data_IF_730120705002
#
_entry.id   IF_730120705002
#
_cell.length_a   1.000
_cell.length_b   1.000
_cell.length_c   1.000
_cell.angle_alpha   90.00
_cell.angle_beta   90.00
_cell.angle_gamma   90.00
#
_symmetry.space_group_name_H-M   'P 1'
#
loop_
_entity.id
_entity.type
_entity.pdbx_description
1 polymer ?
#
# COMPACT_ATOMS: atom_id res chain seq x y z
N UNK A 1 13.64 -13.93 17.78
CA UNK A 1 11.97 -13.23 16.53
C UNK A 1 11.13 -14.76 16.42
N UNK A 2 9.62 -14.57 16.67
CA UNK A 2 8.81 -15.67 16.26
C UNK A 2 8.11 -15.37 15.16
N UNK A 3 7.94 -16.15 14.26
CA UNK A 3 6.69 -15.90 13.16
C UNK A 3 5.50 -16.91 13.20
N UNK A 4 4.34 -16.52 12.71
CA UNK A 4 3.35 -16.94 12.96
C UNK A 4 2.58 -16.56 11.64
N UNK A 5 2.19 -17.75 10.58
CA UNK A 5 1.56 -18.36 9.71
C UNK A 5 -0.04 -18.33 10.40
N UNK A 6 -1.23 -17.28 9.60
CA UNK A 6 -2.19 -17.83 10.27
C UNK A 6 -3.49 -17.32 9.10
N UNK A 7 -4.50 -18.73 9.13
CA UNK A 7 -5.54 -18.04 8.35
C UNK A 7 -6.87 -19.02 8.47
N UNK A 8 -7.98 -19.25 8.05
CA UNK A 8 -8.96 -20.17 8.39
C UNK A 8 -8.77 -21.82 8.09
N UNK A 9 -7.79 -21.92 7.23
CA UNK A 9 -6.97 -23.48 6.85
C UNK A 9 -6.76 -24.00 8.35
N UNK A 10 -7.37 -25.90 8.47
CA UNK A 10 -7.20 -26.78 9.33
C UNK A 10 -5.18 -26.42 9.54
N UNK A 11 -4.93 -27.11 10.69
CA UNK A 11 -3.55 -26.58 11.18
C UNK A 11 -2.46 -27.66 10.31
N UNK A 12 -2.51 -28.71 9.93
CA UNK A 12 -1.89 -29.84 8.93
C UNK A 12 -1.79 -29.48 7.46
N UNK A 13 -2.86 -28.67 6.94
CA UNK A 13 -3.10 -28.29 5.81
C UNK A 13 -2.25 -26.79 5.79
N UNK A 14 -2.95 -25.68 6.25
CA UNK A 14 -1.93 -25.08 6.72
C UNK A 14 -0.54 -24.59 6.71
N UNK A 15 0.25 -25.83 7.83
CA UNK A 15 1.51 -26.28 7.69
C UNK A 15 2.06 -26.51 5.91
N UNK A 16 1.48 -27.26 5.71
CA UNK A 16 2.16 -27.52 4.00
C UNK A 16 1.87 -26.87 3.03
N UNK A 17 0.90 -25.90 3.59
CA UNK A 17 1.08 -24.68 2.71
C UNK A 17 2.64 -23.93 2.28
N UNK A 18 2.61 -23.27 3.88
CA UNK A 18 3.93 -22.66 4.34
C UNK A 18 4.87 -23.17 3.93
N UNK A 19 5.00 -24.60 4.21
CA UNK A 19 6.25 -25.09 4.03
C UNK A 19 6.40 -24.96 2.34
N UNK A 20 4.99 -25.04 2.03
CA UNK A 20 5.84 -25.34 0.20
C UNK A 20 6.07 -23.58 -0.35
N UNK A 21 5.51 -22.65 0.52
CA UNK A 21 5.96 -21.10 -0.06
C UNK A 21 7.39 -20.96 0.27
N UNK A 22 7.67 -21.57 1.30
CA UNK A 22 8.94 -20.85 1.65
C UNK A 22 10.28 -21.62 1.01
N UNK A 23 10.22 -23.26 0.58
CA UNK A 23 10.43 -23.57 -0.64
C UNK A 23 10.91 -22.79 -1.91
N UNK A 24 9.63 -22.60 -2.24
CA UNK A 24 9.37 -21.51 -3.30
C UNK A 24 10.23 -20.08 -3.62
N UNK A 25 10.64 -19.38 -2.25
CA UNK A 25 11.32 -18.20 -2.42
C UNK A 25 12.43 -18.41 -3.23
N UNK A 26 12.99 -17.27 -3.77
CA UNK A 26 14.20 -17.42 -4.02
C UNK A 26 14.94 -17.02 -3.46
N UNK A 27 16.59 -17.72 -3.94
CA UNK A 27 17.99 -17.25 -3.39
C UNK A 27 18.64 -15.64 -3.31
N UNK A 28 18.93 -14.88 -2.59
CA UNK A 28 20.11 -14.17 -2.94
C UNK A 28 20.84 -14.94 -4.29
N UNK A 29 21.50 -14.14 -5.32
CA UNK A 29 22.39 -14.82 -6.12
C UNK A 29 23.60 -14.48 -6.21
N UNK A 30 24.34 -13.76 -5.11
CA UNK A 30 25.60 -14.02 -4.02
C UNK A 30 25.85 -14.80 -3.13
N UNK A 31 24.50 -15.67 -2.63
CA UNK A 31 24.31 -16.71 -1.78
C UNK A 31 24.75 -18.58 -2.14
N UNK A 32 25.38 -18.73 -1.57
CA UNK A 32 25.65 -20.53 -2.00
C UNK A 32 23.83 -20.94 -1.81
N UNK A 33 23.92 -22.27 -2.97
CA UNK A 33 22.48 -22.83 -2.73
C UNK A 33 22.25 -23.64 -1.13
N UNK A 34 23.42 -24.13 -1.18
CA UNK A 34 23.02 -24.86 0.49
C UNK A 34 23.31 -23.95 1.97
N UNK A 35 23.17 -22.80 1.69
CA UNK A 35 23.73 -21.50 2.79
C UNK A 35 22.16 -21.42 3.09
N UNK A 36 21.45 -21.06 1.72
CA UNK A 36 20.32 -20.94 1.33
C UNK A 36 19.38 -20.98 2.19
N UNK A 37 19.44 -22.99 1.75
CA UNK A 37 18.84 -24.00 2.20
C UNK A 37 18.52 -24.38 3.45
N UNK A 38 19.67 -24.18 4.45
CA UNK A 38 20.13 -24.08 5.79
C UNK A 38 19.06 -22.92 6.56
N UNK A 39 19.67 -21.45 5.79
CA UNK A 39 18.49 -20.90 6.21
C UNK A 39 17.29 -20.71 5.99
N UNK A 40 16.62 -21.37 5.26
CA UNK A 40 15.37 -21.85 4.97
C UNK A 40 14.90 -22.79 6.09
N UNK A 41 15.60 -23.56 6.42
CA UNK A 41 15.22 -24.29 7.34
C UNK A 41 15.44 -23.91 8.73
N UNK A 42 16.32 -23.01 9.05
CA UNK A 42 16.44 -22.20 10.01
C UNK A 42 14.85 -21.53 10.65
N UNK A 43 14.95 -20.66 9.52
CA UNK A 43 13.66 -20.03 9.51
C UNK A 43 12.34 -20.89 9.74
N UNK A 44 12.21 -21.89 9.12
CA UNK A 44 10.84 -22.95 9.42
C UNK A 44 10.52 -22.99 11.06
N UNK A 45 12.11 -23.64 11.43
CA UNK A 45 11.81 -23.64 12.81
C UNK A 45 11.95 -22.84 13.65
N UNK A 46 11.47 -21.37 13.21
CA UNK A 46 11.09 -19.92 13.83
C UNK A 46 9.77 -19.94 13.78
N UNK A 47 9.19 -20.22 12.70
CA UNK A 47 7.84 -20.22 12.06
C UNK A 47 6.69 -21.40 12.76
N UNK A 48 5.65 -21.21 12.83
CA UNK A 48 4.35 -21.43 13.43
C UNK A 48 3.16 -21.25 12.50
N UNK A 49 2.42 -22.49 12.50
CA UNK A 49 0.68 -22.18 11.97
C UNK A 49 -0.26 -21.92 13.30
N UNK A 50 -1.06 -21.17 12.72
CA UNK A 50 -2.04 -20.77 13.44
C UNK A 50 -3.33 -20.93 12.71
N UNK A 51 -4.48 -21.93 13.25
CA UNK A 51 -5.95 -21.85 12.79
C UNK A 51 -6.52 -20.81 13.46
N UNK A 52 -7.13 -19.60 13.11
CA UNK A 52 -7.96 -18.04 13.49
C UNK A 52 -9.23 -17.90 13.15
N UNK A 53 -9.98 -18.49 13.78
CA UNK A 53 -11.24 -18.37 13.70
C UNK A 53 -12.22 -18.37 14.60
N UNK A 54 -11.83 -17.85 15.23
CA UNK A 54 -12.53 -17.47 16.69
C UNK A 54 -11.96 -16.83 17.83
N UNK A 55 -12.52 -15.98 18.61
CA UNK A 55 -12.03 -15.30 19.72
C UNK A 55 -10.90 -16.37 20.75
N UNK A 56 -11.64 -17.58 21.04
CA UNK A 56 -10.48 -18.35 21.13
C UNK A 56 -9.44 -18.66 21.14
N UNK A 57 -9.15 -18.88 19.71
CA UNK A 57 -7.97 -19.44 19.03
C UNK A 57 -7.13 -18.10 18.78
N UNK A 58 -7.84 -16.60 19.30
CA UNK A 58 -6.96 -15.83 19.27
C UNK A 58 -6.35 -15.79 20.95
N UNK A 59 -7.21 -15.64 21.81
CA UNK A 59 -6.67 -16.40 23.09
C UNK A 59 -5.55 -17.19 23.30
N UNK A 60 -5.95 -18.19 22.87
CA UNK A 60 -5.10 -18.90 22.30
C UNK A 60 -3.97 -19.09 22.00
N UNK A 61 -3.58 -18.41 21.02
CA UNK A 61 -2.26 -17.70 20.73
C UNK A 61 -1.57 -16.54 21.42
N UNK A 62 -2.52 -15.91 22.10
CA UNK A 62 -1.37 -14.98 22.90
C UNK A 62 -1.00 -16.13 23.92
N UNK A 63 -1.79 -16.88 24.71
CA UNK A 63 -1.24 -17.83 26.31
C UNK A 63 -0.01 -18.35 25.29
N UNK A 64 -0.06 -19.06 23.67
CA UNK A 64 1.19 -19.81 23.75
C UNK A 64 2.01 -19.06 23.66
N UNK A 65 2.25 -17.54 23.12
CA UNK A 65 3.38 -16.82 22.56
C UNK A 65 4.06 -16.11 24.27
N UNK A 66 2.78 -15.97 25.59
CA UNK A 66 3.42 -15.85 26.59
C UNK A 66 4.08 -16.90 27.21
N UNK A 67 3.41 -18.19 27.40
CA UNK A 67 4.25 -19.47 27.49
C UNK A 67 5.44 -19.57 27.14
N UNK A 68 6.19 -19.23 26.02
CA UNK A 68 6.87 -19.29 25.02
C UNK A 68 8.03 -18.23 25.77
N UNK A 69 7.54 -17.13 25.72
CA UNK A 69 8.69 -16.15 26.48
C UNK A 69 8.66 -16.58 27.32
N UNK A 70 7.70 -16.88 28.62
CA UNK A 70 7.85 -17.49 30.05
C UNK A 70 9.08 -18.24 30.22
N UNK A 71 8.83 -19.31 29.47
CA UNK A 71 10.01 -20.80 29.26
C UNK A 71 11.37 -20.44 28.84
N UNK A 72 11.27 -19.40 27.91
CA UNK A 72 12.78 -18.60 27.38
C UNK A 72 13.29 -17.81 28.64
N UNK A 73 12.26 -17.15 29.44
CA UNK A 73 13.19 -16.20 30.70
C UNK A 73 13.00 -14.60 29.64
N UNK A 74 12.59 -14.68 28.19
CA UNK A 74 12.43 -13.62 27.60
C UNK A 74 11.21 -12.54 28.10
N UNK A 75 11.16 -11.21 27.78
CA UNK A 75 10.49 -10.62 28.02
C UNK A 75 9.64 -9.86 26.09
N UNK A 76 8.41 -9.64 25.58
CA UNK A 76 8.07 -9.67 24.40
C UNK A 76 8.36 -7.76 24.57
N UNK A 77 9.02 -7.84 23.11
CA UNK A 77 9.35 -6.28 22.69
C UNK A 77 8.42 -5.58 22.23
N UNK A 78 7.43 -6.19 21.24
CA UNK A 78 5.96 -6.44 20.79
C UNK A 78 5.62 -7.23 19.42
N UNK A 79 4.47 -6.94 19.02
CA UNK A 79 3.90 -7.75 17.87
C UNK A 79 3.93 -7.09 16.64
N UNK A 80 3.42 -7.68 15.75
CA UNK A 80 3.31 -7.20 14.44
C UNK A 80 2.07 -7.79 14.12
N UNK A 81 1.53 -7.53 13.73
CA UNK A 81 -0.07 -8.36 13.02
C UNK A 81 0.15 -7.45 11.23
N UNK A 82 0.29 -8.77 10.56
CA UNK A 82 -0.17 -8.62 8.68
C UNK A 82 -1.26 -9.02 8.04
N UNK A 83 -2.08 -7.86 7.81
CA UNK A 83 -3.59 -8.33 7.29
C UNK A 83 -3.31 -8.63 5.71
N UNK A 84 -2.89 -10.17 5.37
CA UNK A 84 -2.26 -10.10 4.26
C UNK A 84 -3.97 -11.31 3.72
N UNK A 85 -5.08 -10.26 3.88
CA UNK A 85 -6.47 -10.95 4.09
C UNK A 85 -7.26 -9.87 3.27
N UNK A 86 -8.35 -10.32 2.80
CA UNK A 86 -9.58 -9.12 1.79
C UNK A 86 -9.91 -8.47 3.42
N UNK A 87 -10.23 -6.93 2.80
CA UNK A 87 -10.37 -5.94 3.67
C UNK A 87 -11.65 -6.00 4.71
N UNK A 88 -12.81 -6.85 4.19
CA UNK A 88 -13.75 -7.56 4.78
C UNK A 88 -13.59 -8.08 6.13
N UNK A 89 -12.16 -8.61 6.22
CA UNK A 89 -12.31 -9.20 7.43
C UNK A 89 -11.54 -8.63 8.28
N UNK A 90 -10.96 -6.93 8.03
CA UNK A 90 -10.16 -6.37 8.94
C UNK A 90 -10.87 -5.73 9.96
N UNK A 91 -12.46 -5.45 10.48
CA UNK A 91 -12.85 -5.52 11.67
C UNK A 91 -13.00 -6.58 12.49
N UNK A 92 -13.60 -7.90 12.26
CA UNK A 92 -13.28 -8.88 12.85
C UNK A 92 -11.86 -9.16 13.46
N UNK A 93 -10.85 -9.10 12.67
CA UNK A 93 -10.08 -9.59 13.09
C UNK A 93 -9.32 -8.68 14.33
N UNK A 94 -9.34 -7.33 13.51
CA UNK A 94 -8.98 -5.85 14.51
C UNK A 94 -9.60 -5.96 16.18
N UNK A 95 -11.09 -6.73 15.90
CA UNK A 95 -11.91 -6.86 17.76
C UNK A 95 -11.05 -8.42 18.30
N UNK A 96 -11.00 -9.30 17.62
CA UNK A 96 -10.16 -10.02 18.25
C UNK A 96 -8.34 -10.08 19.03
N UNK A 97 -7.90 -9.40 18.29
CA UNK A 97 -6.47 -8.82 18.45
C UNK A 97 -6.74 -7.86 19.85
N UNK A 98 -7.77 -6.91 19.34
CA UNK A 98 -7.49 -5.70 20.24
C UNK A 98 -8.11 -6.43 21.82
N UNK A 99 -9.02 -7.29 21.86
CA UNK A 99 -9.83 -7.85 23.09
C UNK A 99 -9.14 -9.03 23.64
N UNK A 100 -7.91 -10.13 23.18
CA UNK A 100 -7.49 -11.47 23.47
C UNK A 100 -6.09 -11.25 23.35
N UNK A 101 -5.59 -10.65 22.14
CA UNK A 101 -4.38 -11.35 21.66
C UNK A 101 -3.17 -9.39 21.45
N UNK A 102 -3.69 -8.59 22.32
CA UNK A 102 -2.84 -7.43 22.04
C UNK A 102 -1.45 -7.87 23.85
N UNK A 103 -0.32 -7.63 22.90
CA UNK A 103 0.81 -7.29 23.71
C UNK A 103 0.18 -6.86 25.40
N UNK A 104 1.31 -7.35 26.13
CA UNK A 104 0.78 -6.86 27.67
C UNK A 104 1.97 -5.57 27.54
N UNK A 105 1.49 -4.91 28.81
CA UNK A 105 2.13 -3.29 29.20
C UNK A 105 3.88 -3.41 29.00
N UNK A 106 4.08 -1.91 28.06
CA UNK A 106 5.62 -1.85 28.06
C UNK A 106 5.84 -2.80 26.14
N UNK A 107 5.13 -3.32 25.63
CA UNK A 107 5.30 -4.08 24.55
C UNK A 107 4.54 -3.20 23.29
N UNK A 108 5.19 -2.91 22.26
CA UNK A 108 4.16 -2.07 20.96
C UNK A 108 3.66 -3.24 20.24
N UNK A 109 2.32 -2.53 19.67
CA UNK A 109 1.54 -3.04 19.07
C UNK A 109 1.57 -2.35 17.40
N UNK A 110 2.10 -3.41 16.17
CA UNK A 110 1.86 -2.62 15.08
C UNK A 110 0.90 -3.54 14.11
N UNK A 111 0.06 -2.66 13.59
CA UNK A 111 -0.75 -3.37 12.82
C UNK A 111 -0.84 -3.30 11.31
N UNK A 112 -0.19 -4.01 9.96
CA UNK A 112 -0.11 -3.48 8.62
C UNK A 112 -1.23 -4.16 7.64
N UNK A 113 -1.94 -3.29 7.36
CA UNK A 113 -2.91 -2.94 6.73
C UNK A 113 -2.47 -2.69 5.23
N UNK A 114 -3.11 -3.84 3.95
CA UNK A 114 -2.85 -3.74 2.82
C UNK A 114 -4.12 -2.98 1.93
N UNK A 115 -3.96 -2.33 0.91
CA UNK A 115 -5.29 -1.82 -0.12
C UNK A 115 -5.91 -2.80 -0.24
N UNK A 116 -7.24 -2.64 -0.62
CA UNK A 116 -8.11 -1.56 -0.69
C UNK A 116 -8.50 -1.08 0.67
N UNK A 117 -8.54 0.49 1.02
CA UNK A 117 -9.12 0.97 2.11
C UNK A 117 -10.26 1.54 2.06
N UNK A 118 -11.42 0.79 0.97
CA UNK A 118 -12.53 1.26 1.39
C UNK A 118 -12.46 1.61 -0.35
N UNK A 119 -13.68 1.38 -1.39
CA UNK A 119 -13.82 2.07 -3.09
C UNK A 119 -14.44 3.47 -3.07
N UNK A 120 -14.41 3.94 -2.11
CA UNK A 120 -14.96 5.68 -1.98
C UNK A 120 -14.57 6.46 -0.63
N UNK A 121 -14.75 7.49 -0.77
CA UNK A 121 -14.76 8.40 0.32
C UNK A 121 -15.63 7.98 1.63
N UNK A 122 -16.95 7.54 1.41
CA UNK A 122 -17.52 7.22 2.58
C UNK A 122 -17.27 6.11 2.79
N UNK A 123 -17.05 4.88 2.15
CA UNK A 123 -15.72 3.39 2.72
C UNK A 123 -15.33 3.51 3.51
N UNK A 124 -14.30 4.03 2.90
CA UNK A 124 -13.15 4.50 3.40
C UNK A 124 -13.08 5.08 5.31
N UNK A 125 -13.95 6.32 5.25
CA UNK A 125 -14.30 6.85 6.26
C UNK A 125 -14.42 5.67 7.11
N UNK A 126 -15.73 4.83 6.98
CA UNK A 126 -16.61 3.94 7.93
C UNK A 126 -15.52 3.22 8.24
N UNK A 127 -14.75 2.22 7.37
CA UNK A 127 -13.24 1.47 7.74
C UNK A 127 -12.50 2.08 9.00
N UNK A 128 -11.97 3.41 8.15
CA UNK A 128 -11.33 4.15 9.24
C UNK A 128 -11.69 4.18 10.40
N UNK A 129 -13.16 4.78 10.69
CA UNK A 129 -13.78 4.80 12.31
C UNK A 129 -13.57 3.25 12.70
N UNK A 130 -14.12 2.74 12.22
CA UNK A 130 -14.30 1.24 12.95
C UNK A 130 -13.00 0.77 13.24
N UNK A 131 -11.75 0.89 12.32
CA UNK A 131 -10.40 0.34 12.86
C UNK A 131 -10.09 1.20 13.98
N UNK A 132 -10.23 2.52 13.98
CA UNK A 132 -9.68 3.93 15.22
C UNK A 132 -10.68 3.17 16.50
N UNK A 133 -11.63 2.12 16.46
CA UNK A 133 -12.36 2.03 17.67
C UNK A 133 -11.50 1.01 18.54
N UNK A 134 -10.89 -0.01 17.65
CA UNK A 134 -9.72 -1.46 18.12
C UNK A 134 -8.36 -0.64 18.09
N UNK A 135 -7.84 -0.21 17.29
CA UNK A 135 -6.52 0.50 17.47
C UNK A 135 -5.99 2.12 17.37
N UNK A 136 -4.70 2.37 17.95
CA UNK A 136 -4.56 3.77 17.74
C UNK A 136 -3.75 3.98 16.45
N UNK A 137 -3.70 5.17 15.83
CA UNK A 137 -3.42 5.85 14.35
C UNK A 137 -2.15 5.70 14.67
N UNK A 138 -1.17 5.43 15.46
CA UNK A 138 0.21 5.27 15.40
C UNK A 138 0.81 3.31 15.52
N UNK A 139 -0.67 2.77 15.55
CA UNK A 139 -0.47 1.41 15.98
C UNK A 139 -0.58 0.39 14.43
N UNK A 140 -1.49 1.56 13.56
CA UNK A 140 -1.51 1.26 12.25
C UNK A 140 -0.89 1.79 11.21
N UNK A 141 0.05 0.40 9.97
CA UNK A 141 0.84 1.03 9.19
C UNK A 141 0.10 -0.01 7.86
N UNK A 142 -0.63 1.69 7.10
CA UNK A 142 -1.60 1.45 5.96
C UNK A 142 -0.60 1.40 4.80
N UNK A 143 -0.28 -0.21 3.84
CA UNK A 143 0.28 -0.13 3.12
C UNK A 143 0.28 0.47 1.77
N UNK A 144 0.77 1.52 1.14
CA UNK A 144 1.24 1.87 -0.41
C UNK A 144 2.59 1.36 -0.58
N UNK A 145 3.14 0.34 -1.30
CA UNK A 145 4.01 -0.36 -1.50
C UNK A 145 5.08 0.88 -2.78
N UNK A 146 4.61 1.70 -3.05
CA UNK A 146 5.27 3.00 -4.15
C UNK A 146 6.10 3.49 -2.97
N UNK A 147 5.70 3.60 -1.78
CA UNK A 147 6.50 4.48 -1.26
C UNK A 147 7.91 3.86 -0.49
N UNK A 148 7.61 2.42 -0.44
CA UNK A 148 8.91 1.98 -0.54
C UNK A 148 9.55 1.64 -1.70
N UNK A 149 9.63 2.11 -2.65
CA UNK A 149 10.42 1.99 -4.18
C UNK A 149 11.71 2.93 -3.99
N UNK A 150 13.18 2.83 -4.23
CA UNK A 150 14.06 3.51 -3.78
C UNK A 150 13.83 5.03 -4.51
N UNK A 151 13.22 5.23 -5.97
CA UNK A 151 12.71 6.33 -6.12
C UNK A 151 12.39 7.25 -5.65
N UNK A 152 11.08 7.07 -5.06
CA UNK A 152 9.91 7.42 -4.33
C UNK A 152 10.54 7.65 -3.12
N UNK A 153 10.79 6.68 -2.34
CA UNK A 153 11.93 7.13 -0.94
C UNK A 153 13.27 8.43 -0.91
N UNK A 154 13.32 8.24 -2.12
CA UNK A 154 14.63 9.88 -2.32
C UNK A 154 14.21 11.31 -2.68
N UNK A 155 12.74 11.29 -2.78
CA UNK A 155 12.50 12.46 -3.32
C UNK A 155 12.46 13.51 -2.01
N UNK A 156 12.14 12.97 -0.78
CA UNK A 156 12.54 13.71 0.12
C UNK A 156 14.22 13.95 0.88
N UNK A 157 14.96 13.46 0.96
CA UNK A 157 16.46 13.38 0.81
C UNK A 157 17.02 14.05 -0.35
N UNK A 158 16.53 13.81 -1.55
CA UNK A 158 17.16 14.75 -2.77
C UNK A 158 16.32 16.37 -2.54
N UNK A 159 15.31 16.24 -2.42
CA UNK A 159 15.06 17.94 -1.97
C UNK A 159 15.44 18.61 -1.30
N UNK A 160 15.69 17.88 0.10
CA UNK A 160 16.52 18.55 1.22
C UNK A 160 18.08 18.49 0.98
N UNK A 161 18.62 17.69 0.36
CA UNK A 161 20.13 17.61 0.59
C UNK A 161 20.38 18.53 -0.73
N UNK A 162 19.22 19.17 -1.65
CA UNK A 162 19.78 20.11 -2.81
C UNK A 162 18.91 21.37 -2.37
N UNK A 163 18.26 21.40 -1.49
CA UNK A 163 17.71 22.66 -0.90
C UNK A 163 18.01 24.11 -1.08
N UNK A 164 19.45 24.23 -1.02
CA UNK A 164 19.84 25.93 -1.45
C UNK A 164 19.87 25.62 -3.20
N UNK A 165 19.90 24.72 -4.04
CA UNK A 165 19.99 24.88 -5.16
C UNK A 165 18.29 24.87 -5.84
N UNK A 166 17.41 23.95 -5.36
CA UNK A 166 16.31 23.56 -5.91
C UNK A 166 15.18 24.53 -5.18
N UNK A 167 14.86 24.96 -4.22
CA UNK A 167 13.96 25.70 -3.28
C UNK A 167 13.51 26.67 -3.62
N UNK A 168 14.31 27.95 -4.37
CA UNK A 168 13.91 29.09 -5.20
C UNK A 168 13.00 28.81 -6.51
N UNK A 169 13.75 27.56 -7.44
CA UNK A 169 13.18 27.28 -8.49
C UNK A 169 12.04 26.20 -8.56
N UNK A 170 11.66 25.40 -7.39
CA UNK A 170 10.44 24.59 -6.72
C UNK A 170 9.16 25.65 -6.68
N UNK A 171 8.57 26.38 -7.54
CA UNK A 171 7.39 27.40 -7.53
C UNK A 171 7.02 27.56 -8.38
N UNK A 172 5.99 28.15 -8.59
CA UNK A 172 4.98 28.80 -9.81
C UNK A 172 5.32 29.59 -10.84
N UNK A 173 6.66 30.38 -10.29
CA UNK A 173 7.60 30.75 -11.02
C UNK A 173 8.21 30.75 -11.87
N UNK A 174 8.47 29.53 -11.67
CA UNK A 174 9.60 28.89 -12.59
C UNK A 174 9.50 27.37 -12.82
N UNK A 175 8.37 26.83 -12.40
CA UNK A 175 7.98 25.46 -12.76
C UNK A 175 6.78 25.73 -13.54
N UNK A 176 6.91 25.24 -14.47
CA UNK A 176 6.01 25.44 -15.92
C UNK A 176 4.69 23.91 -15.46
N UNK A 177 4.88 23.07 -15.74
CA UNK A 177 3.68 22.06 -15.10
C UNK A 177 4.72 20.36 -14.47
N UNK A 178 4.12 19.56 -13.94
CA UNK A 178 4.40 18.64 -13.10
C UNK A 178 3.81 17.32 -13.77
N UNK A 179 4.48 16.25 -14.19
CA UNK A 179 3.84 15.18 -14.59
C UNK A 179 3.84 14.04 -13.77
N UNK A 180 3.21 13.10 -13.61
CA UNK A 180 3.35 12.03 -12.58
C UNK A 180 3.06 10.92 -13.10
N UNK A 181 3.91 9.89 -14.00
CA UNK A 181 3.16 9.04 -15.16
C UNK A 181 3.22 7.48 -14.74
N UNK A 182 2.84 6.56 -14.60
CA UNK A 182 2.80 5.27 -15.05
C UNK A 182 2.50 4.47 -15.77
N UNK A 183 3.08 3.87 -16.37
CA UNK A 183 2.37 3.06 -17.82
C UNK A 183 2.78 1.54 -17.44
N UNK A 184 2.02 0.59 -18.25
CA UNK A 184 2.17 -0.43 -18.10
C UNK A 184 2.09 -1.60 -19.39
N UNK A 185 2.95 -2.37 -19.79
CA UNK A 185 3.00 -3.01 -20.59
C UNK A 185 2.02 -4.20 -20.51
N UNK A 186 1.63 -4.87 -19.62
CA UNK A 186 0.81 -5.80 -18.90
C UNK A 186 -0.71 -5.70 -19.31
N UNK A 187 -1.26 -5.63 -19.24
CA UNK A 187 -3.13 -5.93 -19.73
C UNK A 187 -3.74 -6.47 -18.18
N UNK A 188 -4.62 -6.37 -18.07
CA UNK A 188 -5.58 -7.08 -16.69
C UNK A 188 -5.84 -8.41 -16.35
N UNK A 189 -5.33 -9.31 -17.73
CA UNK A 189 -5.29 -10.84 -17.93
C UNK A 189 -4.90 -10.99 -16.92
N UNK A 190 -6.16 -12.04 -16.41
CA UNK A 190 -5.69 -12.92 -14.69
C UNK A 190 -6.46 -11.76 -13.51
N UNK A 191 -6.42 -10.75 -13.48
CA UNK A 191 -6.67 -9.95 -12.61
C UNK A 191 -8.15 -9.29 -12.96
N UNK A 192 -9.15 -9.70 -13.53
CA UNK A 192 -10.01 -8.75 -14.48
C UNK A 192 -11.32 -8.96 -13.13
N UNK A 193 -11.27 -9.73 -12.41
CA UNK A 193 -12.41 -9.67 -11.29
C UNK A 193 -12.03 -8.49 -10.05
N UNK A 194 -10.58 -8.55 -9.68
CA UNK A 194 -10.75 -7.26 -9.70
C UNK A 194 -10.61 -5.90 -9.81
N UNK A 195 -9.63 -6.00 -10.95
CA UNK A 195 -9.87 -4.42 -12.07
C UNK A 195 -11.57 -4.21 -12.15
N UNK A 196 -12.05 -5.02 -12.55
CA UNK A 196 -13.80 -4.29 -12.87
C UNK A 196 -14.05 -3.81 -11.59
N UNK A 197 -13.98 -4.20 -10.40
CA UNK A 197 -14.56 -3.16 -9.37
C UNK A 197 -13.89 -2.21 -9.23
N UNK A 198 -12.85 -2.35 -9.50
CA UNK A 198 -11.52 -0.60 -9.28
C UNK A 198 -11.30 0.11 -10.36
N UNK A 199 -10.88 -0.09 -11.42
CA UNK A 199 -10.52 0.17 -12.61
C UNK A 199 -9.25 0.79 -11.93
N UNK A 200 -8.35 1.69 -13.11
CA UNK A 200 -7.34 2.59 -13.13
C UNK A 200 -6.78 3.52 -11.89
N UNK A 201 -8.01 4.13 -11.62
CA UNK A 201 -8.01 5.35 -10.68
C UNK A 201 -8.15 4.79 -9.39
N UNK A 202 -8.80 3.53 -8.77
CA UNK A 202 -8.80 2.98 -7.28
C UNK A 202 -7.49 2.65 -7.51
N UNK A 203 -6.53 1.69 -8.47
CA UNK A 203 -6.15 0.82 -8.44
C UNK A 203 -4.62 0.98 -8.06
N UNK A 204 -4.43 2.85 -8.97
CA UNK A 204 -3.17 3.21 -9.34
C UNK A 204 -3.10 4.76 -8.72
N UNK A 205 -4.12 5.68 -9.20
CA UNK A 205 -4.25 6.90 -9.62
C UNK A 205 -4.42 7.48 -7.81
N UNK A 206 -5.07 7.13 -7.27
CA UNK A 206 -5.67 7.66 -5.77
C UNK A 206 -5.01 7.09 -4.57
N UNK A 207 -4.00 5.73 -5.09
CA UNK A 207 -2.96 5.68 -3.83
C UNK A 207 -1.71 6.36 -4.41
N UNK A 208 -0.83 5.32 -5.15
CA UNK A 208 0.56 5.44 -5.88
C UNK A 208 1.16 6.59 -6.23
N UNK A 209 0.02 7.29 -7.20
CA UNK A 209 0.53 8.63 -7.97
C UNK A 209 0.11 9.86 -6.67
N UNK A 210 -1.02 9.82 -5.75
CA UNK A 210 -1.43 10.63 -5.39
C UNK A 210 0.18 10.78 -4.33
N UNK A 211 0.49 9.84 -3.56
CA UNK A 211 1.52 9.71 -2.80
C UNK A 211 2.80 10.30 -3.14
N UNK A 212 2.78 9.96 -4.69
CA UNK A 212 4.14 10.94 -5.35
C UNK A 212 3.80 12.27 -5.42
N UNK A 213 2.90 12.67 -5.83
CA UNK A 213 2.13 14.16 -6.04
C UNK A 213 2.78 14.87 -4.43
N UNK A 214 2.12 14.07 -3.38
CA UNK A 214 2.55 14.55 -2.00
C UNK A 214 3.95 15.06 -1.77
N UNK A 215 4.31 13.51 -1.69
CA UNK A 215 6.25 14.29 -2.19
C UNK A 215 7.12 15.21 -2.58
N UNK A 216 6.47 15.32 -3.96
CA UNK A 216 6.81 16.67 -4.86
C UNK A 216 6.21 18.03 -4.67
N UNK A 217 4.99 17.96 -4.07
CA UNK A 217 4.05 19.42 -3.91
C UNK A 217 4.51 19.82 -2.27
N UNK A 218 4.89 19.15 -1.72
CA UNK A 218 4.59 19.51 -0.07
C UNK A 218 5.94 20.19 0.36
N UNK A 219 5.86 21.55 0.52
CA UNK A 219 7.00 22.20 1.65
C UNK A 219 7.64 21.38 2.19
N UNK A 220 9.15 21.46 1.96
CA UNK A 220 10.38 20.59 3.06
C UNK A 220 10.00 20.72 4.81
N UNK A 221 9.59 19.97 5.51
CA UNK A 221 9.69 19.40 6.98
C UNK A 221 10.84 20.46 6.98
N UNK A 222 11.33 20.65 8.12
CA UNK A 222 12.92 20.90 8.93
C UNK A 222 13.23 19.40 9.15
N UNK A 223 12.34 18.44 9.72
CA UNK A 223 12.89 17.35 10.09
C UNK A 223 12.43 16.48 9.03
N UNK A 224 12.66 15.75 8.01
CA UNK A 224 12.22 15.46 6.52
C UNK A 224 12.57 13.56 7.27
N UNK A 225 12.92 13.45 8.40
CA UNK A 225 13.56 12.16 8.84
C UNK A 225 12.15 11.81 10.10
N UNK A 226 11.14 12.80 10.38
CA UNK A 226 9.90 12.97 11.56
C UNK A 226 8.83 12.36 10.55
N UNK A 227 8.34 11.56 10.63
CA UNK A 227 6.76 10.81 9.75
C UNK A 227 5.86 11.76 10.62
N UNK A 228 6.05 12.62 11.50
CA UNK A 228 4.36 13.18 11.85
C UNK A 228 5.25 14.89 11.24
N UNK A 229 5.97 15.21 11.07
CA UNK A 229 6.23 16.54 10.15
C UNK A 229 5.65 16.05 8.89
N UNK A 230 6.23 15.16 8.29
CA UNK A 230 6.47 14.74 6.90
C UNK A 230 4.68 14.57 6.92
N UNK A 231 3.52 13.70 7.51
CA UNK A 231 2.36 13.89 7.56
C UNK A 231 1.63 15.30 7.56
N UNK A 232 2.20 16.24 8.36
CA UNK A 232 0.84 17.25 8.09
C UNK A 232 1.64 18.36 7.17
N UNK A 233 2.68 18.05 6.60
CA UNK A 233 2.78 19.11 5.09
C UNK A 233 2.45 18.00 4.26
N UNK A 234 2.28 16.49 4.19
CA UNK A 234 1.03 15.97 3.20
C UNK A 234 -0.24 16.63 3.17
N UNK A 235 -0.45 16.64 4.62
CA UNK A 235 -1.89 17.22 4.97
C UNK A 235 -2.31 18.42 4.34
N UNK A 236 -1.30 19.27 4.34
CA UNK A 236 -1.47 20.59 4.02
C UNK A 236 -1.86 20.55 2.48
N UNK A 237 -0.78 19.66 1.46
CA UNK A 237 -1.20 19.60 0.22
C UNK A 237 -2.46 19.40 -0.12
N UNK A 238 -3.24 18.20 0.24
CA UNK A 238 -4.64 17.47 0.36
C UNK A 238 -5.41 18.96 0.85
N UNK A 239 -5.31 19.50 1.47
CA UNK A 239 -6.73 21.03 1.92
C UNK A 239 -6.56 21.65 1.19
N UNK A 240 -5.22 21.56 0.28
CA UNK A 240 -5.05 22.83 -0.83
C UNK A 240 -5.25 22.29 -2.48
N UNK A 241 -5.68 20.95 -2.51
CA UNK A 241 -6.07 20.11 -3.76
C UNK A 241 -7.48 20.99 -3.81
N UNK A 242 -7.67 21.53 -5.46
CA UNK A 242 -8.71 21.64 -5.91
C UNK A 242 -9.55 20.75 -6.39
N UNK A 243 -11.05 20.48 -5.98
CA UNK A 243 -11.74 19.72 -6.01
C UNK A 243 -12.05 19.19 -7.65
N UNK A 244 -11.89 17.73 -8.33
CA UNK A 244 -11.75 16.97 -9.60
C UNK A 244 -13.22 17.88 -9.56
N UNK A 245 -13.15 17.54 -11.34
CA UNK A 245 -14.71 17.77 -12.29
C UNK A 245 -14.43 16.94 -13.01
N UNK A 246 -15.92 16.49 -14.11
CA UNK A 246 -15.66 15.60 -14.49
C UNK A 246 -14.44 15.89 -16.19
N UNK A 247 -14.37 18.03 -16.26
CA UNK A 247 -13.71 17.77 -17.35
C UNK A 247 -11.64 17.82 -16.89
N UNK A 248 -11.90 17.73 -15.77
CA UNK A 248 -9.87 17.10 -14.81
C UNK A 248 -9.97 16.13 -15.60
N UNK A 249 -10.53 14.98 -15.89
CA UNK A 249 -9.84 13.68 -16.31
C UNK A 249 -10.53 13.42 -18.02
N UNK A 250 -9.54 12.54 -18.18
CA UNK A 250 -9.50 12.09 -19.49
C UNK A 250 -9.23 10.49 -19.41
N UNK A 251 -10.53 9.83 -19.79
CA UNK A 251 -10.64 7.90 -19.07
C UNK A 251 -10.28 6.87 -20.66
N UNK A 252 -10.08 6.21 -20.62
CA UNK A 252 -10.16 5.10 -21.90
C UNK A 252 -9.88 3.75 -21.81
N UNK A 253 -10.22 2.96 -22.02
CA UNK A 253 -10.23 1.41 -22.15
C UNK A 253 -9.38 1.11 -23.16
N UNK A 254 -8.48 0.43 -22.63
CA UNK A 254 -7.81 -1.05 -24.39
C UNK A 254 -9.00 -1.79 -24.97
N UNK A 255 -9.04 -2.03 -26.22
CA UNK A 255 -9.68 -3.02 -26.93
C UNK A 255 -10.16 -4.41 -26.45
N UNK A 256 -9.58 -4.83 -25.59
CA UNK A 256 -9.74 -6.09 -25.86
C UNK A 256 -10.13 -6.64 -24.22
N UNK A 257 -10.10 -5.40 -23.30
CA UNK A 257 -10.55 -5.76 -22.01
C UNK A 257 -11.97 -5.97 -21.45
N UNK A 258 -12.71 -5.43 -22.35
CA UNK A 258 -14.47 -6.17 -22.40
C UNK A 258 -15.04 -7.69 -22.96
N UNK A 259 -13.92 -8.09 -23.86
CA UNK A 259 -13.42 -9.49 -24.08
C UNK A 259 -13.52 -10.45 -22.68
N UNK A 260 -12.03 -10.17 -22.71
CA UNK A 260 -11.08 -10.77 -21.36
C UNK A 260 -12.30 -10.49 -20.41
N UNK A 261 -13.04 -9.81 -19.70
CA UNK A 261 -14.18 -10.13 -18.58
C UNK A 261 -14.75 -10.71 -18.77
N UNK A 262 -15.62 -10.35 -20.07
CA UNK A 262 -16.42 -11.86 -20.58
C UNK A 262 -16.38 -13.07 -20.45
N UNK A 263 -15.22 -13.74 -20.91
CA UNK A 263 -14.23 -14.78 -20.84
C UNK A 263 -14.30 -14.87 -19.35
N UNK A 264 -13.24 -14.10 -18.65
CA UNK A 264 -12.82 -14.25 -17.55
C UNK A 264 -13.99 -14.68 -16.36
N UNK A 265 -14.88 -13.55 -16.43
CA UNK A 265 -15.90 -13.61 -15.26
C UNK A 265 -17.62 -14.54 -16.16
N UNK A 266 -17.22 -15.06 -17.25
CA UNK A 266 -18.27 -15.62 -17.64
C UNK A 266 -19.34 -15.17 -17.94
N UNK A 267 -19.13 -13.66 -18.28
CA UNK A 267 -20.43 -12.64 -18.54
C UNK A 267 -20.82 -12.73 -20.31
N UNK A 268 -22.54 -12.75 -20.39
CA UNK A 268 -23.22 -12.62 -21.67
C UNK A 268 -22.08 -11.90 -22.88
N UNK A 269 -22.29 -12.52 -23.76
CA UNK A 269 -21.58 -11.76 -24.69
C UNK A 269 -22.29 -10.34 -25.06
N UNK A 270 -23.56 -9.96 -24.77
CA UNK A 270 -24.17 -8.52 -24.77
C UNK A 270 -23.29 -7.66 -23.84
N UNK A 271 -22.42 -8.47 -22.82
CA UNK A 271 -21.75 -7.11 -21.79
C UNK A 271 -20.53 -6.59 -22.54
N UNK A 272 -20.85 -5.39 -21.59
CA UNK A 272 -19.76 -4.41 -22.18
C UNK A 272 -19.25 -3.41 -20.95
N UNK A 273 -17.58 -3.47 -20.73
CA UNK A 273 -17.51 -3.36 -19.48
C UNK A 273 -17.35 -1.46 -19.78
N UNK A 274 -17.39 -0.70 -19.15
CA UNK A 274 -17.29 0.93 -18.40
C UNK A 274 -16.02 0.98 -17.59
N UNK A 275 -15.26 -0.14 -17.65
CA UNK A 275 -14.14 0.34 -16.27
C UNK A 275 -13.34 1.11 -17.19
N UNK A 276 -12.43 2.18 -16.95
CA UNK A 276 -11.53 2.78 -17.36
C UNK A 276 -9.65 1.98 -16.86
N UNK A 277 -9.16 1.18 -18.18
CA UNK A 277 -7.65 0.60 -17.66
C UNK A 277 -6.90 1.60 -18.06
N UNK A 278 -7.18 3.17 -18.48
CA UNK A 278 -6.43 4.32 -19.00
C UNK A 278 -7.12 5.15 -18.23
N UNK A 279 -6.36 6.26 -17.06
CA UNK A 279 -6.90 7.44 -16.89
C UNK A 279 -5.54 8.45 -16.63
N UNK A 280 -5.83 9.75 -17.29
CA UNK A 280 -4.97 11.08 -17.32
C UNK A 280 -6.22 12.08 -16.48
N UNK A 281 -5.73 12.54 -15.18
CA UNK A 281 -6.26 13.77 -14.42
C UNK A 281 -5.44 14.84 -14.50
N UNK A 282 -5.95 16.08 -14.52
CA UNK A 282 -5.43 17.30 -14.22
C UNK A 282 -5.89 17.82 -12.98
N UNK A 283 -4.38 18.03 -11.80
CA UNK A 283 -4.68 18.37 -10.75
C UNK A 283 -4.35 19.78 -10.52
N UNK A 284 -4.95 20.66 -9.53
CA UNK A 284 -4.74 21.80 -8.90
C UNK A 284 -4.03 21.69 -8.20
N UNK A 285 -3.37 22.37 -7.00
CA UNK A 285 -2.96 22.68 -5.85
C UNK A 285 -3.00 24.40 -6.09
N UNK A 286 -4.05 24.85 -4.80
CA UNK A 286 -4.21 26.33 -4.57
C UNK A 286 -3.59 26.90 -3.53
N UNK A 287 -2.33 26.87 -3.59
CA UNK A 287 -1.46 27.67 -2.76
C UNK A 287 -0.52 28.34 -3.37
N UNK A 288 0.32 29.15 -2.43
CA UNK A 288 1.15 30.28 -2.94
C UNK A 288 2.14 30.15 -3.57
N UNK A 289 2.73 27.97 -3.39
CA UNK A 289 4.15 27.63 -4.02
C UNK A 289 3.36 27.29 -5.62
N UNK A 290 1.56 26.25 -5.79
CA UNK A 290 1.88 25.54 -6.67
C UNK A 290 0.85 26.26 -7.52
N UNK A 291 0.33 27.72 -7.19
CA UNK A 291 -0.90 28.29 -8.29
C UNK A 291 -0.62 28.59 -9.31
N UNK A 292 -1.35 27.84 -10.21
CA UNK A 292 -2.13 27.95 -11.99
C UNK A 292 -1.13 26.69 -12.26
N UNK A 293 0.06 26.09 -11.16
CA UNK A 293 1.00 24.81 -11.87
C UNK A 293 0.10 23.84 -12.21
N UNK A 294 -0.30 22.96 -13.50
CA UNK A 294 -1.07 21.88 -13.59
C UNK A 294 -0.21 20.56 -12.86
N UNK A 295 -0.60 19.70 -12.18
CA UNK A 295 -0.10 18.74 -11.87
C UNK A 295 -1.30 17.20 -13.04
N UNK A 296 0.02 16.45 -13.76
CA UNK A 296 -0.52 15.79 -14.98
C UNK A 296 -0.24 14.38 -14.16
N UNK A 297 -1.60 13.64 -13.45
CA UNK A 297 -1.28 12.10 -12.89
C UNK A 297 -2.00 11.17 -14.24
N UNK A 298 -1.20 10.23 -14.70
CA UNK A 298 -1.48 9.55 -15.68
C UNK A 298 -0.84 8.17 -14.91
N UNK A 299 -1.85 7.11 -15.60
CA UNK A 299 -1.60 5.70 -15.51
C UNK A 299 -2.44 4.94 -16.56
N UNK A 300 -1.96 4.07 -17.22
CA UNK A 300 -2.86 2.92 -17.86
C UNK A 300 -1.90 1.38 -18.07
N UNK A 301 -2.98 0.82 -17.86
CA UNK A 301 -2.79 -0.71 -18.52
C UNK A 301 -2.15 -0.78 -20.41
N UNK A 302 -1.39 -2.28 -21.00
CA UNK A 302 -2.03 -1.96 -22.29
C UNK A 302 -1.22 -0.83 -22.76
N UNK A 303 0.01 -0.21 -22.60
CA UNK A 303 0.63 0.84 -22.99
C UNK A 303 2.06 0.34 -23.92
N UNK A 304 2.12 1.58 -24.83
CA UNK A 304 3.75 0.84 -25.43
C UNK A 304 4.53 0.46 -24.60
N UNK A 305 5.05 1.03 -23.40
CA UNK A 305 6.75 0.63 -22.87
C UNK A 305 5.99 0.55 -21.25
N UNK A 306 6.64 0.08 -20.34
CA UNK A 306 6.56 0.07 -18.78
C UNK A 306 7.57 0.95 -18.30
N UNK A 307 7.03 2.26 -17.85
CA UNK A 307 7.62 3.23 -16.97
C UNK A 307 7.09 3.59 -15.89
N UNK A 308 8.06 4.20 -14.96
CA UNK A 308 7.33 5.11 -14.11
C UNK A 308 7.72 6.12 -13.66
N UNK A 309 7.93 7.32 -13.81
CA UNK A 309 8.31 8.98 -13.38
C UNK A 309 7.60 10.01 -13.04
N UNK A 310 8.13 10.39 -12.10
CA UNK A 310 8.14 12.21 -11.95
C UNK A 310 9.27 13.16 -12.51
N UNK A 311 8.27 13.91 -13.39
CA UNK A 311 8.97 15.25 -13.82
C UNK A 311 8.11 16.40 -13.73
N UNK A 312 9.41 17.00 -13.18
CA UNK A 312 9.23 18.73 -13.07
C UNK A 312 10.00 19.36 -14.44
N UNK A 313 8.61 19.88 -15.31
CA UNK A 313 9.08 21.26 -16.08
C UNK A 313 9.18 22.44 -15.57
N UNK A 314 10.49 23.26 -16.44
CA UNK A 314 10.55 24.22 -16.09
C UNK A 314 10.14 25.54 -16.93
N UNK A 315 9.49 26.64 -16.71
CA UNK A 315 9.43 27.67 -17.74
C UNK A 315 10.77 27.80 -18.40
N UNK A 316 10.72 28.37 -19.59
CA UNK A 316 11.65 28.88 -20.75
C UNK A 316 11.89 30.22 -19.96
#
# INVERSE_FOLDING_TARGET
FSFHGAALTAPKQGQELMAKALESLSCPKDMAPSHCAEEKDQFLQLSRYRQLKTAEDYQALNKDIEAQLQHAGLREAGRIFYFSVPPFAYADIARNINSSCRPGPGAWLRVVLEKPFGHDHFSAQQLATELGSFFQEEEMYRVDHYLGKQAVAQILPFRDQNRKALDSLWNRHHVERVEIIMKETVDAEGRTSFYEEYGVIRDVLQNHLTEVLTLVAMELPLNVSSAEAVLRHKLQVFQALRGLQRGSAVVGQYQSYSEQVRRELQKPDSFHSLTPTFAAVLVHIDNLRWEGVPFILMSGKALDERVGYARILFKN
#
